data_IF_509585353491
#
_entry.id   IF_509585353491
#
_cell.length_a   1.000
_cell.length_b   1.000
_cell.length_c   1.000
_cell.angle_alpha   90.00
_cell.angle_beta   90.00
_cell.angle_gamma   90.00
#
_symmetry.space_group_name_H-M   'P 1'
#
loop_
_entity.id
_entity.type
_entity.pdbx_description
1 polymer ?
#
# COMPACT_ATOMS: atom_id res chain seq x y z
N UNK A 1 -28.42 -7.03 -11.96
CA UNK A 1 -27.36 -5.89 -11.92
C UNK A 1 -25.69 -6.70 -11.50
N UNK A 2 -25.13 -6.23 -11.52
CA UNK A 2 -23.67 -6.40 -11.60
C UNK A 2 -23.33 -6.30 -10.10
N UNK A 3 -23.29 -5.10 -9.43
CA UNK A 3 -23.17 -4.67 -7.99
C UNK A 3 -23.25 -5.49 -6.72
N UNK A 4 -22.25 -5.56 -6.23
CA UNK A 4 -23.07 -5.72 -4.55
C UNK A 4 -23.08 -4.96 -3.62
N UNK A 5 -24.09 -4.30 -2.76
CA UNK A 5 -23.54 -3.48 -1.80
C UNK A 5 -24.43 -3.96 -0.44
N UNK A 6 -23.42 -3.81 0.53
CA UNK A 6 -23.81 -4.29 2.24
C UNK A 6 -24.64 -3.49 2.87
N UNK A 7 -25.58 -3.60 3.11
CA UNK A 7 -26.34 -2.38 4.40
C UNK A 7 -26.04 -2.53 5.83
N UNK A 8 -25.98 -1.56 6.44
CA UNK A 8 -26.03 -1.39 8.14
C UNK A 8 -26.72 -2.61 8.37
N UNK A 9 -27.88 -2.76 8.35
CA UNK A 9 -28.39 -4.03 8.74
C UNK A 9 -28.57 -4.96 8.59
N UNK A 10 -27.45 -5.67 7.09
CA UNK A 10 -26.54 -6.93 7.34
C UNK A 10 -27.30 -7.47 6.02
N UNK A 11 -27.82 -5.83 5.31
CA UNK A 11 -28.96 -6.91 3.95
C UNK A 11 -27.85 -6.56 2.89
N UNK A 12 -27.96 -7.20 1.81
CA UNK A 12 -26.98 -7.47 0.40
C UNK A 12 -27.84 -7.38 -0.48
N UNK A 13 -28.11 -5.65 -1.27
CA UNK A 13 -28.75 -5.87 -2.31
C UNK A 13 -28.03 -4.82 -3.30
N UNK A 14 -27.86 -4.39 -4.21
CA UNK A 14 -28.48 -6.11 -5.52
C UNK A 14 -27.33 -7.11 -5.06
N UNK A 15 -27.93 -8.03 -5.40
CA UNK A 15 -27.12 -9.55 -5.48
C UNK A 15 -26.55 -10.09 -6.80
N UNK A 16 -25.49 -8.73 -7.55
CA UNK A 16 -24.83 -9.08 -8.53
C UNK A 16 -23.85 -10.07 -8.07
N UNK A 17 -23.19 -10.07 -7.20
CA UNK A 17 -22.73 -12.14 -6.84
C UNK A 17 -23.18 -13.05 -7.24
N UNK A 18 -24.50 -13.07 -7.68
CA UNK A 18 -24.77 -14.69 -7.90
C UNK A 18 -24.80 -14.24 -9.47
N UNK A 19 -24.03 -13.68 -10.13
CA UNK A 19 -23.86 -13.28 -11.92
C UNK A 19 -22.48 -13.69 -12.14
N UNK A 20 -21.66 -14.19 -10.82
CA UNK A 20 -20.11 -13.74 -11.23
C UNK A 20 -20.24 -15.51 -11.27
N UNK A 21 -19.28 -15.86 -12.74
CA UNK A 21 -19.25 -17.06 -13.94
C UNK A 21 -17.93 -17.72 -12.91
N UNK A 22 -16.95 -16.46 -13.19
CA UNK A 22 -15.49 -16.51 -12.35
C UNK A 22 -14.85 -15.24 -11.80
N UNK A 23 -13.65 -15.79 -11.25
CA UNK A 23 -13.01 -14.45 -10.55
C UNK A 23 -11.61 -15.33 -10.77
N UNK A 24 -10.25 -14.46 -11.60
CA UNK A 24 -8.99 -14.96 -11.65
C UNK A 24 -8.03 -13.47 -11.66
N UNK A 25 -7.45 -14.16 -11.46
CA UNK A 25 -5.89 -12.71 -11.65
C UNK A 25 -5.11 -12.85 -12.75
N UNK A 26 -5.65 -11.85 -13.72
CA UNK A 26 -4.19 -11.73 -14.89
C UNK A 26 -3.09 -11.32 -14.58
N UNK A 27 -2.38 -12.25 -14.23
CA UNK A 27 -0.67 -11.09 -13.00
C UNK A 27 -1.55 -10.47 -11.78
N UNK A 28 -1.39 -9.41 -11.68
CA UNK A 28 -2.01 -8.60 -10.78
C UNK A 28 -3.40 -8.04 -10.63
N UNK A 29 -3.75 -8.07 -12.14
CA UNK A 29 -4.88 -7.47 -12.31
C UNK A 29 -5.87 -8.56 -12.02
N UNK A 30 -7.00 -7.74 -10.96
CA UNK A 30 -8.40 -8.73 -11.13
C UNK A 30 -9.50 -8.69 -12.18
N UNK A 31 -9.59 -10.19 -12.39
CA UNK A 31 -10.56 -10.24 -13.23
C UNK A 31 -12.22 -11.09 -13.06
N UNK A 32 -13.04 -10.24 -13.32
CA UNK A 32 -14.45 -10.97 -13.54
C UNK A 32 -15.04 -10.96 -14.85
N UNK A 33 -15.81 -12.09 -14.87
CA UNK A 33 -16.92 -12.46 -15.76
C UNK A 33 -18.16 -12.86 -14.66
N UNK A 34 -19.41 -11.87 -15.57
CA UNK A 34 -20.19 -12.09 -15.38
C UNK A 34 -21.31 -12.63 -16.00
N UNK A 35 -22.46 -13.60 -15.88
CA UNK A 35 -22.99 -14.28 -16.79
C UNK A 35 -24.65 -13.71 -16.72
N UNK A 36 -24.56 -12.63 -17.94
CA UNK A 36 -26.07 -12.11 -18.04
C UNK A 36 -27.19 -13.27 -18.74
N UNK A 37 -27.92 -13.85 -18.70
CA UNK A 37 -28.50 -14.97 -19.32
C UNK A 37 -27.22 -15.63 -20.69
N UNK A 38 -27.44 -15.40 -21.59
CA UNK A 38 -26.76 -15.85 -22.63
C UNK A 38 -25.35 -14.96 -22.98
N UNK A 39 -25.24 -13.74 -22.08
CA UNK A 39 -23.83 -12.95 -22.64
C UNK A 39 -23.08 -12.85 -21.19
N UNK A 40 -21.27 -12.51 -21.74
CA UNK A 40 -20.85 -12.94 -20.67
C UNK A 40 -20.11 -11.43 -20.81
N UNK A 41 -20.18 -10.86 -19.49
CA UNK A 41 -19.60 -9.53 -19.60
C UNK A 41 -18.16 -9.72 -18.52
N UNK A 42 -16.87 -9.09 -19.07
CA UNK A 42 -15.56 -8.97 -18.00
C UNK A 42 -15.59 -7.89 -17.66
N UNK A 43 -14.96 -7.90 -16.06
CA UNK A 43 -14.61 -7.01 -15.67
C UNK A 43 -13.14 -6.80 -15.29
N UNK A 44 -12.59 -5.57 -15.46
CA UNK A 44 -11.17 -5.40 -15.36
C UNK A 44 -10.97 -4.33 -14.60
N UNK A 45 -10.04 -4.32 -13.40
CA UNK A 45 -9.99 -3.31 -12.77
C UNK A 45 -8.05 -3.30 -12.50
N UNK A 46 -7.73 -1.70 -12.79
CA UNK A 46 -6.53 -1.92 -12.55
C UNK A 46 -5.81 -0.68 -12.37
N UNK A 47 -4.47 -0.32 -11.84
CA UNK A 47 -4.33 1.19 -11.68
C UNK A 47 -3.18 1.59 -12.43
N UNK A 48 -2.74 2.86 -12.77
CA UNK A 48 -1.96 3.34 -13.60
C UNK A 48 -0.67 3.62 -12.69
N UNK A 49 0.70 3.30 -13.40
CA UNK A 49 2.10 3.31 -12.59
C UNK A 49 2.52 4.64 -12.18
N UNK A 50 2.44 5.23 -11.22
CA UNK A 50 3.20 6.72 -10.80
C UNK A 50 1.93 7.53 -10.85
N UNK A 51 0.72 7.07 -11.17
CA UNK A 51 -0.53 7.90 -10.98
C UNK A 51 -1.79 7.24 -9.76
N UNK A 52 -2.40 8.65 -9.50
CA UNK A 52 -3.62 8.12 -8.86
C UNK A 52 -4.98 8.14 -9.34
N UNK A 53 -4.76 7.04 -10.16
CA UNK A 53 -5.81 6.94 -11.63
C UNK A 53 -5.90 5.44 -11.81
N UNK A 54 -7.10 5.06 -11.28
CA UNK A 54 -8.17 3.57 -11.79
C UNK A 54 -8.55 3.50 -12.89
N UNK A 55 -8.28 2.28 -13.75
CA UNK A 55 -9.02 1.93 -14.61
C UNK A 55 -9.82 1.32 -14.40
N UNK A 56 -11.24 0.81 -14.55
CA UNK A 56 -12.23 -0.10 -14.32
C UNK A 56 -13.11 -0.50 -15.81
N UNK A 57 -13.10 -1.34 -16.48
CA UNK A 57 -13.43 -1.71 -17.99
C UNK A 57 -14.23 -3.25 -17.70
N UNK A 58 -15.15 -2.81 -18.72
CA UNK A 58 -16.41 -3.50 -18.90
C UNK A 58 -16.45 -4.28 -20.50
N UNK A 59 -15.87 -5.21 -20.81
CA UNK A 59 -15.75 -5.78 -22.02
C UNK A 59 -16.83 -6.72 -22.26
N UNK A 60 -17.73 -6.84 -23.37
CA UNK A 60 -18.72 -7.64 -23.47
C UNK A 60 -18.13 -8.91 -24.27
N UNK A 61 -17.82 -10.18 -23.72
CA UNK A 61 -17.28 -10.97 -24.69
C UNK A 61 -18.06 -11.53 -25.68
N UNK A 62 -19.05 -12.26 -25.07
CA UNK A 62 -19.96 -12.45 -26.13
C UNK A 62 -21.44 -12.34 -25.51
N UNK A 63 -22.48 -12.63 -27.03
CA UNK A 63 -24.09 -12.06 -26.87
C UNK A 63 -24.42 -12.52 -27.96
N UNK A 64 -25.83 -13.21 -27.65
CA UNK A 64 -26.73 -13.26 -29.11
C UNK A 64 -27.14 -11.50 -30.01
N UNK A 65 -27.30 -10.59 -28.58
CA UNK A 65 -27.52 -9.12 -29.19
C UNK A 65 -26.85 -8.31 -28.24
N UNK A 66 -27.13 -7.17 -28.59
CA UNK A 66 -26.12 -5.97 -27.51
C UNK A 66 -26.92 -5.68 -26.39
N UNK A 67 -25.89 -5.61 -25.30
CA UNK A 67 -26.26 -5.17 -23.85
C UNK A 67 -26.07 -3.41 -24.08
N UNK A 68 -26.83 -3.37 -23.15
CA UNK A 68 -26.83 -1.94 -22.31
C UNK A 68 -26.89 -2.32 -20.69
N UNK A 69 -25.62 -1.13 -20.85
CA UNK A 69 -24.42 -1.58 -19.55
C UNK A 69 -24.82 -0.13 -18.81
N UNK A 70 -25.48 -0.25 -17.77
CA UNK A 70 -25.74 1.03 -17.20
C UNK A 70 -24.96 1.18 -15.89
N UNK A 71 -24.16 2.33 -15.31
CA UNK A 71 -23.49 2.45 -13.89
C UNK A 71 -23.38 3.47 -13.17
N UNK A 72 -24.09 3.39 -12.18
CA UNK A 72 -24.61 4.35 -10.89
C UNK A 72 -23.34 4.23 -10.27
N UNK A 73 -22.80 5.97 -10.30
CA UNK A 73 -21.17 6.13 -9.70
C UNK A 73 -21.57 6.76 -8.55
N UNK A 74 -21.58 5.95 -7.42
CA UNK A 74 -21.48 6.22 -5.84
C UNK A 74 -20.06 6.97 -5.66
N UNK A 75 -20.05 8.19 -4.59
CA UNK A 75 -18.57 8.53 -4.66
C UNK A 75 -18.98 8.88 -3.01
N UNK A 76 -17.48 9.15 -2.64
CA UNK A 76 -17.24 9.34 -1.45
C UNK A 76 -15.91 10.14 -1.12
N UNK A 77 -15.22 10.65 -0.20
CA UNK A 77 -14.37 11.79 0.25
C UNK A 77 -13.77 11.42 1.69
N UNK A 78 -13.07 10.50 1.95
CA UNK A 78 -12.43 10.02 3.31
C UNK A 78 -11.12 9.24 3.33
N UNK A 79 -10.36 9.75 4.44
CA UNK A 79 -9.64 8.63 4.88
C UNK A 79 -9.87 7.14 5.22
N UNK A 80 -8.80 6.74 5.71
CA UNK A 80 -9.13 4.83 6.07
C UNK A 80 -9.59 4.81 7.37
N UNK A 81 -9.13 5.79 8.21
CA UNK A 81 -9.92 5.97 9.31
C UNK A 81 -10.88 6.76 9.62
N UNK A 82 -11.65 7.71 8.70
CA UNK A 82 -12.64 8.56 8.67
C UNK A 82 -14.17 7.46 8.67
N UNK A 83 -15.21 8.37 8.44
CA UNK A 83 -16.19 7.72 7.68
C UNK A 83 -16.99 9.58 7.07
N UNK A 84 -17.36 8.64 6.26
CA UNK A 84 -18.65 9.99 5.82
C UNK A 84 -20.35 9.78 5.77
N UNK A 85 -20.32 11.01 6.56
CA UNK A 85 -22.11 10.68 6.53
C UNK A 85 -22.42 11.92 5.54
N UNK A 86 -23.74 11.90 5.14
CA UNK A 86 -24.19 12.89 4.51
C UNK A 86 -24.78 14.36 5.02
N UNK A 87 -25.09 14.43 6.54
CA UNK A 87 -24.72 15.69 7.41
C UNK A 87 -24.96 16.87 6.89
N UNK A 88 -25.93 16.89 5.98
CA UNK A 88 -26.53 18.17 5.24
C UNK A 88 -25.53 18.89 4.20
N UNK A 89 -24.43 17.84 4.19
CA UNK A 89 -23.08 18.58 3.19
C UNK A 89 -23.44 18.19 1.83
N UNK A 90 -23.23 19.09 0.80
CA UNK A 90 -23.48 19.01 -0.63
C UNK A 90 -21.96 19.33 -1.50
N UNK A 91 -21.61 17.85 -2.65
CA UNK A 91 -20.37 17.77 -2.83
C UNK A 91 -20.89 18.30 -4.02
N UNK A 92 -19.73 19.55 -5.00
CA UNK A 92 -20.00 20.06 -6.17
C UNK A 92 -19.92 19.24 -7.12
N UNK A 93 -20.46 18.40 -7.79
CA UNK A 93 -20.51 17.52 -9.06
C UNK A 93 -20.55 18.44 -9.97
N UNK A 94 -20.05 18.48 -10.81
CA UNK A 94 -20.04 19.32 -12.57
C UNK A 94 -19.08 17.97 -13.42
N UNK A 95 -19.92 18.81 -14.79
CA UNK A 95 -20.09 18.01 -15.94
C UNK A 95 -18.03 18.30 -16.13
N UNK A 96 -17.18 17.12 -17.18
CA UNK A 96 -16.25 17.12 -17.30
C UNK A 96 -16.60 16.43 -18.82
N UNK A 97 -15.24 16.92 -19.44
CA UNK A 97 -15.19 16.37 -20.76
C UNK A 97 -15.50 15.24 -21.64
N UNK A 98 -15.62 14.29 -20.60
CA UNK A 98 -15.75 12.70 -20.59
C UNK A 98 -16.58 12.25 -19.38
N UNK A 99 -17.24 12.63 -18.22
CA UNK A 99 -17.50 12.28 -17.31
C UNK A 99 -18.00 13.77 -16.44
N UNK A 100 -17.43 13.79 -14.86
CA UNK A 100 -17.87 14.54 -13.97
C UNK A 100 -16.65 14.66 -12.94
N UNK A 101 -16.49 16.07 -12.67
CA UNK A 101 -15.59 16.47 -11.48
C UNK A 101 -16.16 16.50 -10.38
N UNK A 102 -15.72 15.58 -9.07
CA UNK A 102 -16.53 15.64 -7.83
C UNK A 102 -15.14 16.63 -7.19
N UNK A 103 -15.75 17.81 -5.99
CA UNK A 103 -14.99 18.62 -5.69
C UNK A 103 -16.13 18.49 -3.98
N UNK A 104 -14.95 17.93 -3.21
CA UNK A 104 -15.56 17.27 -1.49
C UNK A 104 -16.68 18.44 -1.03
N UNK A 105 -15.20 19.56 -0.60
CA UNK A 105 -15.60 20.31 -0.31
C UNK A 105 -14.12 21.65 -0.56
N UNK A 106 -14.41 23.24 0.08
CA UNK A 106 -13.54 23.83 -0.47
C UNK A 106 -12.04 23.45 0.18
N UNK A 107 -10.94 23.31 -0.61
CA UNK A 107 -9.90 23.10 -0.06
C UNK A 107 -9.32 21.50 -0.48
N UNK A 108 -10.67 20.34 -0.53
CA UNK A 108 -10.57 19.15 -0.81
C UNK A 108 -9.10 19.49 -2.02
N UNK A 109 -9.00 17.69 -2.81
CA UNK A 109 -8.69 17.61 -3.48
C UNK A 109 -9.94 17.47 -4.69
N UNK A 110 -10.00 18.30 -6.01
CA UNK A 110 -11.25 17.15 -6.74
C UNK A 110 -10.54 15.95 -6.66
N UNK A 111 -11.55 15.15 -7.53
CA UNK A 111 -11.23 14.02 -8.52
C UNK A 111 -12.43 13.67 -9.32
N UNK A 112 -11.88 12.58 -10.57
CA UNK A 112 -13.04 13.10 -11.45
C UNK A 112 -13.17 10.94 -11.46
N UNK A 113 -14.41 11.34 -12.34
CA UNK A 113 -15.10 9.82 -12.93
C UNK A 113 -15.42 10.01 -14.02
N UNK A 114 -14.35 9.39 -14.72
CA UNK A 114 -14.86 9.40 -16.69
C UNK A 114 -15.18 8.46 -16.90
N UNK A 115 -15.58 8.28 -18.29
CA UNK A 115 -16.14 7.29 -19.14
C UNK A 115 -16.29 7.22 -20.32
N UNK A 116 -15.72 6.28 -21.28
CA UNK A 116 -15.84 6.70 -23.41
C UNK A 116 -16.55 6.43 -23.50
N UNK A 117 -17.12 7.33 -24.61
CA UNK A 117 -18.27 6.98 -25.59
C UNK A 117 -19.96 6.75 -24.23
N UNK A 118 -19.72 7.04 -23.26
CA UNK A 118 -20.86 6.88 -22.10
C UNK A 118 -21.75 8.38 -22.60
N UNK A 119 -23.32 7.88 -22.12
CA UNK A 119 -24.35 8.87 -21.93
C UNK A 119 -23.70 9.08 -20.21
N UNK A 120 -24.25 10.47 -20.06
CA UNK A 120 -24.00 10.89 -18.61
C UNK A 120 -25.52 11.82 -18.00
N UNK A 121 -25.97 11.29 -17.20
CA UNK A 121 -26.69 12.17 -16.14
C UNK A 121 -26.45 12.67 -14.90
N UNK A 122 -26.11 13.47 -14.58
CA UNK A 122 -25.41 13.95 -13.08
C UNK A 122 -26.78 13.97 -11.74
N UNK A 123 -26.05 13.76 -10.74
CA UNK A 123 -27.37 13.36 -9.56
C UNK A 123 -26.07 14.03 -8.57
N UNK A 124 -27.11 14.66 -7.44
CA UNK A 124 -26.57 14.87 -5.53
C UNK A 124 -27.51 14.52 -5.10
N UNK A 125 -27.53 13.27 -4.69
CA UNK A 125 -28.59 12.10 -3.94
C UNK A 125 -27.87 11.53 -3.09
N UNK A 126 -28.11 11.71 -1.99
CA UNK A 126 -26.96 10.85 -0.89
C UNK A 126 -27.98 9.57 -0.72
N UNK A 127 -27.27 8.63 -0.40
CA UNK A 127 -28.13 6.93 -0.07
C UNK A 127 -26.79 6.60 1.37
N UNK A 128 -27.76 6.47 2.09
CA UNK A 128 -27.53 6.23 3.34
C UNK A 128 -27.66 4.51 3.18
N UNK A 129 -26.26 4.56 4.85
CA UNK A 129 -26.24 3.30 5.39
C UNK A 129 -25.68 2.15 4.94
N UNK A 130 -24.76 2.69 4.04
CA UNK A 130 -23.94 1.37 3.77
C UNK A 130 -23.00 0.76 4.47
N UNK A 131 -23.09 -0.77 4.71
CA UNK A 131 -22.60 -1.66 6.06
C UNK A 131 -20.89 -1.84 5.19
N UNK A 132 -19.81 -1.42 6.21
CA UNK A 132 -18.62 -1.36 6.19
C UNK A 132 -17.82 -2.95 6.72
N UNK A 133 -18.01 -3.96 6.61
CA UNK A 133 -18.40 -4.87 7.00
C UNK A 133 -16.29 -5.21 7.95
N UNK A 134 -15.32 -4.41 7.38
CA UNK A 134 -14.15 -4.63 7.82
C UNK A 134 -13.85 -3.93 8.80
N UNK A 135 -14.12 -2.77 8.67
CA UNK A 135 -14.33 -1.57 9.76
C UNK A 135 -15.09 -1.88 10.96
N UNK A 136 -16.54 -2.75 10.93
CA UNK A 136 -17.05 -3.76 11.87
C UNK A 136 -16.48 -4.02 12.72
N UNK A 137 -16.03 -5.50 11.91
CA UNK A 137 -14.94 -6.34 12.75
C UNK A 137 -13.66 -5.45 13.27
N UNK A 138 -13.10 -4.57 13.15
CA UNK A 138 -12.07 -3.80 13.86
C UNK A 138 -12.83 -3.23 15.09
N UNK A 139 -14.12 -3.04 15.38
CA UNK A 139 -14.54 -2.47 16.04
C UNK A 139 -14.33 -0.66 15.73
N UNK A 140 -14.89 -0.45 14.65
CA UNK A 140 -14.74 1.12 14.08
C UNK A 140 -16.01 1.57 13.48
N UNK A 141 -16.32 2.86 13.36
CA UNK A 141 -17.74 3.09 12.85
C UNK A 141 -17.60 2.25 10.74
N UNK A 142 -18.67 1.72 11.23
CA UNK A 142 -18.92 0.67 10.26
C UNK A 142 -20.67 1.05 9.44
N UNK A 143 -21.18 2.59 9.68
CA UNK A 143 -22.21 2.81 8.73
C UNK A 143 -21.62 4.08 8.02
N UNK A 144 -22.07 3.60 6.58
CA UNK A 144 -21.39 5.45 5.89
C UNK A 144 -22.28 5.78 4.69
N UNK A 145 -22.19 6.93 4.50
CA UNK A 145 -23.66 7.31 3.25
C UNK A 145 -22.69 7.74 2.09
N UNK A 146 -22.90 7.54 0.89
CA UNK A 146 -22.34 7.75 0.02
C UNK A 146 -23.25 8.73 -1.33
N UNK A 147 -22.34 9.36 -1.57
CA UNK A 147 -23.49 10.37 -2.80
C UNK A 147 -23.42 9.40 -3.85
N UNK A 148 -24.58 10.15 -4.36
CA UNK A 148 -25.13 9.40 -5.85
C UNK A 148 -24.78 10.41 -6.68
N UNK A 149 -23.73 10.47 -7.27
CA UNK A 149 -23.27 11.70 -8.45
C UNK A 149 -23.68 11.42 -9.62
N UNK A 150 -23.29 10.29 -10.49
CA UNK A 150 -24.35 10.26 -12.05
C UNK A 150 -24.56 9.00 -12.17
N UNK A 151 -25.16 8.88 -13.40
CA UNK A 151 -25.45 7.26 -14.32
C UNK A 151 -24.58 7.71 -15.14
N UNK A 152 -23.85 6.89 -15.60
CA UNK A 152 -23.36 6.65 -16.83
C UNK A 152 -23.03 5.02 -17.71
N UNK A 153 -23.72 5.11 -18.84
CA UNK A 153 -23.44 4.08 -19.58
C UNK A 153 -23.73 3.92 -21.20
N UNK A 154 -23.62 2.50 -22.04
CA UNK A 154 -24.20 2.90 -23.29
C UNK A 154 -24.13 1.48 -23.65
N UNK A 155 -25.14 1.15 -24.71
CA UNK A 155 -25.08 -0.08 -25.64
C UNK A 155 -23.75 -0.59 -25.72
N UNK A 156 -23.56 -2.28 -25.90
CA UNK A 156 -22.24 -2.60 -26.25
C UNK A 156 -22.46 -3.85 -27.00
N UNK A 157 -21.99 -3.88 -28.41
CA UNK A 157 -21.85 -5.02 -28.85
C UNK A 157 -21.04 -6.07 -28.71
N UNK A 158 -21.07 -7.15 -29.12
CA UNK A 158 -20.02 -8.17 -28.86
C UNK A 158 -18.70 -7.71 -28.78
N UNK A 159 -17.35 -7.70 -28.80
CA UNK A 159 -15.74 -7.16 -28.69
C UNK A 159 -16.08 -5.68 -28.01
N UNK A 160 -17.13 -5.03 -28.06
CA UNK A 160 -17.36 -3.36 -27.76
C UNK A 160 -16.19 -3.68 -25.97
N UNK A 161 -16.24 -2.25 -25.50
CA UNK A 161 -15.96 -2.04 -23.74
C UNK A 161 -16.41 -0.71 -23.72
N UNK A 162 -16.54 -0.79 -22.45
CA UNK A 162 -16.95 0.66 -21.55
C UNK A 162 -15.56 0.35 -20.85
N UNK A 163 -15.53 1.99 -20.55
CA UNK A 163 -13.72 1.96 -19.54
C UNK A 163 -14.26 3.21 -18.62
N UNK A 164 -13.94 3.14 -17.19
CA UNK A 164 -14.23 4.06 -16.90
C UNK A 164 -12.63 4.01 -15.85
N UNK A 165 -12.74 5.92 -15.33
CA UNK A 165 -11.50 6.30 -14.62
C UNK A 165 -11.97 7.00 -13.94
N UNK A 166 -11.32 6.66 -12.63
CA UNK A 166 -11.42 7.52 -11.34
C UNK A 166 -9.73 8.50 -11.09
N UNK A 167 -10.08 9.57 -10.63
CA UNK A 167 -8.64 10.00 -10.99
C UNK A 167 -8.45 10.95 -10.00
N UNK A 168 -7.37 11.45 -9.17
CA UNK A 168 -6.74 13.27 -8.64
C UNK A 168 -7.03 13.81 -9.70
N UNK A 169 -6.80 13.34 -11.17
CA UNK A 169 -6.11 14.67 -12.33
C UNK A 169 -7.27 14.63 -13.32
N UNK A 170 -7.29 15.33 -13.84
CA UNK A 170 -7.65 15.09 -15.21
C UNK A 170 -7.47 14.77 -16.27
N UNK A 171 -7.41 13.36 -17.05
CA UNK A 171 -6.60 13.08 -17.87
C UNK A 171 -7.70 13.63 -19.28
N UNK A 172 -6.63 13.87 -19.82
CA UNK A 172 -6.46 14.69 -21.22
C UNK A 172 -7.60 13.48 -22.35
N UNK A 173 -7.25 12.32 -21.80
CA UNK A 173 -8.20 11.09 -22.72
C UNK A 173 -8.19 10.02 -21.86
N UNK A 174 -9.39 9.21 -22.34
CA UNK A 174 -9.56 7.23 -21.72
C UNK A 174 -8.79 7.16 -22.70
N UNK A 175 -7.73 6.27 -22.24
CA UNK A 175 -7.57 5.12 -23.22
C UNK A 175 -7.36 3.84 -22.55
N UNK A 176 -7.82 3.23 -22.43
CA UNK A 176 -8.18 1.82 -21.84
C UNK A 176 -7.39 0.59 -21.98
N UNK A 177 -7.03 0.45 -23.53
CA UNK A 177 -5.77 -0.31 -24.47
C UNK A 177 -4.99 -0.08 -24.37
N UNK A 178 -4.53 1.33 -24.53
CA UNK A 178 -3.14 1.24 -23.92
C UNK A 178 -2.90 1.25 -22.73
N UNK A 179 -3.54 1.69 -21.70
CA UNK A 179 -3.13 1.65 -20.04
C UNK A 179 -3.28 0.39 -19.89
N UNK A 180 -4.08 -0.50 -19.80
CA UNK A 180 -3.83 -1.84 -19.66
C UNK A 180 -2.27 -2.61 -20.14
N UNK A 181 -2.60 -2.43 -21.72
CA UNK A 181 -1.04 -2.43 -21.95
C UNK A 181 0.24 -2.29 -21.29
N UNK A 182 0.27 -1.48 -21.00
CA UNK A 182 1.39 -1.12 -20.11
C UNK A 182 1.43 -1.70 -18.41
N UNK A 183 0.40 -1.42 -18.13
CA UNK A 183 0.10 -2.38 -16.67
C UNK A 183 0.96 -3.48 -17.14
N UNK A 184 0.53 -4.45 -18.24
CA UNK A 184 0.90 -5.56 -18.87
C UNK A 184 2.52 -5.73 -18.91
N UNK A 185 2.47 -4.67 -19.44
CA UNK A 185 4.43 -4.50 -19.54
C UNK A 185 5.09 -4.18 -18.44
N UNK A 186 4.51 -3.47 -17.48
CA UNK A 186 5.08 -3.08 -16.11
C UNK A 186 5.14 -4.28 -15.37
N UNK A 187 4.12 -5.18 -14.99
CA UNK A 187 4.36 -6.56 -14.28
C UNK A 187 4.86 -7.49 -15.12
N UNK A 188 4.74 -7.16 -16.32
CA UNK A 188 6.10 -8.95 -16.93
C UNK A 188 7.70 -7.95 -16.84
N UNK A 189 8.10 -6.47 -16.56
CA UNK A 189 9.15 -5.85 -16.42
C UNK A 189 9.70 -6.59 -14.94
N UNK A 190 8.99 -6.58 -13.90
CA UNK A 190 8.99 -7.01 -12.64
C UNK A 190 9.24 -8.45 -12.89
N UNK A 191 8.65 -9.17 -13.05
CA UNK A 191 8.63 -10.68 -13.59
C UNK A 191 10.10 -11.18 -14.08
N UNK A 192 10.57 -10.39 -15.13
CA UNK A 192 11.93 -10.19 -15.56
C UNK A 192 12.80 -9.96 -14.86
N UNK A 193 12.98 -9.57 -14.08
CA UNK A 193 13.67 -9.04 -13.06
C UNK A 193 14.25 -10.24 -11.77
N UNK A 194 12.56 -10.85 -11.21
CA UNK A 194 12.47 -11.62 -10.33
C UNK A 194 13.55 -13.44 -10.81
N UNK A 195 12.90 -13.48 -12.24
CA UNK A 195 13.10 -14.42 -12.81
C UNK A 195 14.69 -14.45 -13.20
N UNK A 196 15.33 -13.07 -13.44
CA UNK A 196 16.58 -12.95 -13.70
C UNK A 196 17.61 -13.17 -12.65
N UNK A 197 16.54 -13.14 -10.77
CA UNK A 197 17.31 -13.50 -9.87
C UNK A 197 17.09 -14.24 -9.24
N UNK A 198 16.08 -14.89 -9.04
CA UNK A 198 15.79 -16.44 -8.60
C UNK A 198 16.92 -17.33 -9.68
N UNK A 199 17.62 -17.92 -9.26
CA UNK A 199 18.07 -19.03 -9.90
C UNK A 199 17.23 -19.92 -10.02
N UNK A 200 16.72 -20.03 -11.48
CA UNK A 200 15.41 -20.81 -12.10
C UNK A 200 15.15 -21.72 -11.38
N UNK A 201 14.17 -21.92 -10.16
CA UNK A 201 13.18 -22.59 -9.37
C UNK A 201 12.13 -22.73 -10.61
N UNK A 202 12.00 -24.07 -11.19
CA UNK A 202 11.88 -24.90 -12.16
C UNK A 202 10.01 -25.59 -11.69
N UNK A 203 8.77 -25.77 -12.10
CA UNK A 203 8.13 -26.57 -11.62
C UNK A 203 6.80 -25.31 -10.85
N UNK A 204 5.61 -25.99 -10.26
CA UNK A 204 4.55 -25.58 -9.90
C UNK A 204 4.73 -24.39 -8.85
N UNK A 205 6.00 -24.23 -8.13
CA UNK A 205 5.89 -23.23 -7.35
C UNK A 205 6.34 -21.89 -8.37
N UNK A 206 6.82 -22.42 -9.28
CA UNK A 206 7.19 -20.70 -10.21
C UNK A 206 5.60 -20.03 -10.17
N UNK A 207 4.97 -20.34 -10.30
CA UNK A 207 3.58 -19.47 -10.37
C UNK A 207 3.12 -18.75 -9.22
N UNK A 208 3.52 -19.52 -7.96
CA UNK A 208 3.13 -18.85 -6.73
C UNK A 208 4.23 -17.56 -6.18
N UNK A 209 5.35 -17.76 -6.74
CA UNK A 209 6.56 -17.30 -6.30
C UNK A 209 6.73 -15.60 -7.17
N UNK A 210 6.40 -16.25 -8.56
CA UNK A 210 5.95 -14.62 -10.10
C UNK A 210 4.63 -13.68 -8.97
N UNK A 211 3.48 -14.28 -8.54
CA UNK A 211 2.66 -13.44 -7.55
C UNK A 211 3.04 -13.15 -6.72
N UNK A 212 3.98 -13.63 -5.96
CA UNK A 212 4.26 -12.76 -4.48
C UNK A 212 5.46 -11.68 -5.11
N UNK A 213 6.15 -11.76 -6.20
CA UNK A 213 7.00 -10.79 -6.32
C UNK A 213 5.71 -9.71 -7.38
N UNK A 214 5.04 -10.20 -7.99
CA UNK A 214 3.83 -8.66 -8.16
C UNK A 214 3.33 -8.16 -7.08
N UNK A 215 2.63 -9.25 -5.97
CA UNK A 215 2.42 -8.70 -4.46
C UNK A 215 3.19 -7.43 -3.86
N UNK A 216 4.25 -8.29 -3.68
CA UNK A 216 5.56 -7.32 -3.32
C UNK A 216 5.63 -5.89 -3.74
N UNK A 217 5.36 -5.61 -5.21
CA UNK A 217 5.75 -4.45 -5.63
C UNK A 217 4.61 -3.41 -5.54
N UNK A 218 3.57 -3.44 -5.05
CA UNK A 218 2.43 -3.01 -4.50
C UNK A 218 2.89 -2.14 -3.08
N UNK A 219 3.37 -2.78 -2.45
CA UNK A 219 3.77 -2.20 -1.03
C UNK A 219 5.36 -0.85 -1.07
N UNK A 220 5.40 -0.69 -2.31
CA UNK A 220 6.95 0.51 -2.92
C UNK A 220 6.11 1.39 -3.20
N UNK A 221 6.27 2.46 -2.10
CA UNK A 221 5.94 3.72 -2.59
C UNK A 221 6.61 5.20 -2.71
N UNK A 222 6.60 6.00 -3.73
CA UNK A 222 7.37 7.42 -3.49
C UNK A 222 6.97 8.29 -2.21
N UNK A 223 7.91 8.33 -1.73
CA UNK A 223 7.78 9.36 -0.58
C UNK A 223 8.20 10.52 -0.72
N UNK A 224 7.21 11.80 -0.97
CA UNK A 224 7.35 13.09 -1.28
C UNK A 224 7.82 13.85 -0.31
N UNK A 225 9.52 14.29 -0.04
CA UNK A 225 9.71 15.73 1.04
C UNK A 225 9.46 16.65 0.13
N UNK A 226 9.06 17.81 0.79
CA UNK A 226 9.24 18.71 -0.01
C UNK A 226 10.66 19.17 -0.31
N UNK A 227 10.71 19.26 -1.44
CA UNK A 227 11.86 19.87 -1.91
C UNK A 227 12.91 19.46 -1.98
N UNK A 228 13.16 17.93 -1.90
CA UNK A 228 14.01 16.89 -2.07
C UNK A 228 13.68 15.96 -3.54
N UNK A 229 14.21 15.36 -3.61
CA UNK A 229 14.35 14.01 -4.66
C UNK A 229 12.99 13.04 -3.73
N UNK A 230 12.28 12.81 -4.56
CA UNK A 230 11.18 11.39 -3.44
C UNK A 230 12.04 10.30 -3.51
N UNK A 231 12.25 10.17 -2.26
CA UNK A 231 12.49 8.49 -1.78
C UNK A 231 11.81 7.83 -1.71
N UNK A 232 12.01 6.58 -2.04
CA UNK A 232 11.17 5.02 -2.07
C UNK A 232 10.76 4.62 -0.31
N UNK A 233 9.51 4.26 0.19
CA UNK A 233 9.41 3.71 1.28
C UNK A 233 8.26 2.35 1.24
N UNK A 234 8.15 1.76 1.83
CA UNK A 234 6.98 0.56 2.21
C UNK A 234 5.62 1.09 3.11
N UNK A 235 4.71 1.06 2.34
CA UNK A 235 3.21 0.76 2.87
C UNK A 235 3.56 -0.29 3.75
N UNK A 236 2.97 -0.74 4.88
CA UNK A 236 3.27 -1.97 6.12
C UNK A 236 2.29 -2.82 5.82
N UNK A 237 0.68 -2.26 5.09
CA UNK A 237 -0.38 -2.74 5.30
C UNK A 237 -1.50 -2.05 4.83
N UNK A 238 -2.48 -2.45 3.53
CA UNK A 238 -3.02 -1.91 2.71
C UNK A 238 -4.19 -2.17 3.58
N UNK A 239 -5.73 -1.34 4.13
CA UNK A 239 -5.86 0.12 3.15
C UNK A 239 -5.22 0.72 5.01
N UNK A 240 -4.69 0.52 5.61
CA UNK A 240 -5.11 0.65 7.24
C UNK A 240 -3.92 1.47 7.94
N UNK A 241 -2.83 0.93 7.25
CA UNK A 241 -1.09 1.36 7.91
C UNK A 241 -0.23 1.82 6.77
N UNK A 242 0.38 2.92 7.42
CA UNK A 242 1.48 3.93 6.66
C UNK A 242 2.70 3.09 6.08
N UNK A 243 3.72 4.33 6.71
CA UNK A 243 5.01 3.43 6.59
C UNK A 243 5.03 3.63 8.37
N UNK A 244 5.84 2.06 8.17
CA UNK A 244 6.04 1.55 9.73
C UNK A 244 7.64 1.33 9.31
N UNK A 245 8.70 2.13 10.27
CA UNK A 245 10.06 1.08 10.13
C UNK A 245 10.21 -0.04 10.38
N UNK A 246 9.71 -0.59 11.49
CA UNK A 246 10.63 -2.12 11.74
C UNK A 246 9.77 -2.81 10.60
N UNK A 247 8.86 -2.64 10.04
CA UNK A 247 7.92 -3.76 9.12
C UNK A 247 8.73 -3.28 7.78
N UNK A 248 8.66 -2.10 7.09
CA UNK A 248 9.94 -1.73 6.69
C UNK A 248 11.03 -2.70 6.59
N UNK A 249 11.88 -2.26 7.56
CA UNK A 249 12.96 -3.41 7.42
C UNK A 249 13.30 -4.90 7.58
N UNK A 250 11.97 -5.44 8.71
CA UNK A 250 12.13 -6.18 8.01
C UNK A 250 11.43 -7.43 7.06
N UNK A 251 10.82 -6.98 6.41
CA UNK A 251 10.46 -7.00 4.68
C UNK A 251 11.42 -6.36 3.73
N UNK A 252 12.01 -5.63 3.60
CA UNK A 252 13.06 -4.88 2.61
C UNK A 252 13.66 -6.15 2.05
N UNK A 253 14.23 -6.99 2.73
CA UNK A 253 15.29 -7.99 1.73
C UNK A 253 13.97 -8.63 0.54
N UNK A 254 12.85 -9.25 1.46
CA UNK A 254 12.00 -9.69 0.50
C UNK A 254 11.25 -9.20 -0.59
N UNK A 255 10.92 -8.06 -0.22
CA UNK A 255 10.13 -6.79 -1.20
C UNK A 255 11.19 -6.38 -2.30
N UNK A 256 12.49 -6.60 -2.30
CA UNK A 256 13.79 -5.74 -3.29
C UNK A 256 14.19 -7.03 -3.48
N UNK A 257 15.06 -7.02 -2.48
CA UNK A 257 16.77 -7.85 -3.18
C UNK A 257 16.38 -9.27 -3.73
N UNK A 258 15.13 -10.19 -3.07
CA UNK A 258 14.80 -11.19 -4.41
C UNK A 258 14.31 -11.12 -4.88
N UNK A 259 13.04 -9.65 -5.36
CA UNK A 259 13.02 -9.42 -6.69
C UNK A 259 14.22 -8.73 -7.91
N UNK A 260 15.40 -8.50 -7.22
CA UNK A 260 16.01 -8.23 -7.95
C UNK A 260 16.61 -6.65 -8.50
N UNK A 261 15.34 -5.88 -7.25
CA UNK A 261 15.28 -4.37 -7.35
C UNK A 261 16.49 -3.69 -6.01
N UNK A 262 17.73 -4.15 -5.87
CA UNK A 262 18.37 -3.56 -5.33
C UNK A 262 18.75 -2.49 -5.35
N UNK A 263 18.75 -1.58 -5.76
CA UNK A 263 18.35 -0.30 -6.38
C UNK A 263 17.23 0.37 -5.19
N UNK A 264 16.04 0.02 -5.12
CA UNK A 264 15.38 0.23 -4.29
C UNK A 264 15.51 -0.34 -2.80
N UNK A 265 15.91 -1.17 -2.72
CA UNK A 265 16.84 -1.40 -0.99
C UNK A 265 17.56 -0.27 -0.99
N UNK A 266 18.35 -0.44 -1.81
CA UNK A 266 19.42 0.97 -1.03
C UNK A 266 18.67 2.74 -0.76
N UNK A 267 18.10 3.24 -1.60
CA UNK A 267 16.94 4.03 -1.65
C UNK A 267 16.17 3.96 -0.21
N UNK A 268 15.88 3.21 -0.09
CA UNK A 268 14.98 2.97 1.50
C UNK A 268 15.97 2.87 2.52
N UNK A 269 17.18 1.96 2.57
CA UNK A 269 17.87 2.10 3.18
C UNK A 269 18.44 4.05 3.57
N UNK A 270 18.71 4.84 2.79
CA UNK A 270 19.42 5.49 2.41
C UNK A 270 18.42 6.99 3.15
N UNK A 271 17.50 6.71 2.58
CA UNK A 271 16.15 7.68 3.09
C UNK A 271 15.54 7.61 4.58
N UNK A 272 15.95 6.06 5.00
CA UNK A 272 15.63 6.26 6.44
C UNK A 272 16.93 6.22 7.36
N UNK A 273 18.22 6.37 6.68
CA UNK A 273 19.13 6.55 7.79
C UNK A 273 19.14 8.38 7.45
N UNK A 274 18.36 9.31 6.85
CA UNK A 274 18.22 10.71 7.21
C UNK A 274 17.05 11.25 8.40
N UNK A 275 16.34 9.84 8.70
CA UNK A 275 15.45 9.96 10.05
C UNK A 275 16.15 9.58 10.78
N UNK A 276 17.42 8.90 11.40
CA UNK A 276 17.83 8.52 12.22
C UNK A 276 17.91 9.58 13.71
N UNK A 277 17.13 9.85 14.29
CA UNK A 277 17.09 10.44 16.12
C UNK A 277 17.71 9.39 17.31
N UNK A 278 18.67 9.90 18.08
CA UNK A 278 19.69 9.11 18.98
C UNK A 278 19.98 7.97 18.89
N UNK A 279 20.11 7.80 17.96
CA UNK A 279 20.02 6.24 17.46
C UNK A 279 18.84 4.91 17.25
N UNK A 280 17.80 6.10 17.22
CA UNK A 280 16.27 4.91 16.90
C UNK A 280 16.18 5.74 15.45
N UNK A 281 15.75 4.79 14.89
CA UNK A 281 15.15 4.70 13.79
C UNK A 281 13.39 4.87 13.84
N UNK A 282 12.69 5.85 13.55
CA UNK A 282 11.35 5.78 13.25
C UNK A 282 10.39 4.83 13.90
N UNK A 283 9.52 4.52 14.20
CA UNK A 283 8.56 3.20 14.55
C UNK A 283 7.24 3.40 13.29
N UNK A 284 7.04 4.54 13.32
CA UNK A 284 5.80 4.66 12.18
C UNK A 284 6.13 6.53 11.77
N UNK A 285 5.75 6.48 10.62
CA UNK A 285 5.91 8.14 9.74
C UNK A 285 4.52 8.32 10.09
N UNK A 286 3.48 9.45 10.33
CA UNK A 286 2.30 9.62 10.20
C UNK A 286 2.53 10.49 8.97
N UNK A 287 1.10 11.15 8.63
CA UNK A 287 0.54 11.80 7.20
C UNK A 287 1.22 13.06 7.57
N UNK A 288 1.44 13.69 5.97
CA UNK A 288 1.90 14.76 5.72
C UNK A 288 2.33 15.83 6.80
N UNK A 289 3.43 16.27 6.84
CA UNK A 289 3.35 17.69 8.16
C UNK A 289 3.26 17.01 9.69
N UNK A 290 3.65 15.85 10.04
CA UNK A 290 3.73 15.48 11.49
C UNK A 290 5.35 14.76 12.17
N UNK A 291 5.37 14.81 12.93
CA UNK A 291 7.01 14.48 13.32
C UNK A 291 6.65 12.95 13.13
N UNK A 292 8.31 12.10 13.20
CA UNK A 292 8.03 10.95 13.24
C UNK A 292 8.04 10.06 15.00
N UNK A 293 7.51 9.05 14.60
CA UNK A 293 7.31 8.27 16.04
C UNK A 293 8.49 7.50 16.61
N UNK A 294 8.75 7.90 17.22
CA UNK A 294 10.44 7.07 17.48
C UNK A 294 10.24 5.56 19.38
N UNK A 295 9.21 5.40 19.12
CA UNK A 295 8.27 4.01 20.27
C UNK A 295 9.34 2.92 19.70
N UNK A 296 10.28 2.57 19.62
CA UNK A 296 10.98 1.42 18.74
C UNK A 296 12.45 1.24 19.22
N UNK A 297 12.73 -0.43 20.05
CA UNK A 297 13.80 -0.24 19.75
C UNK A 297 14.33 -1.48 19.36
N UNK A 298 13.74 -2.07 18.57
CA UNK A 298 14.20 -3.16 17.63
C UNK A 298 14.14 -2.37 16.06
N UNK A 299 13.49 -1.41 15.70
CA UNK A 299 13.55 -1.15 14.21
C UNK A 299 14.86 -0.81 13.76
N UNK A 300 15.81 -0.02 15.13
CA UNK A 300 17.46 0.22 14.04
C UNK A 300 18.26 -1.05 14.35
N UNK A 301 17.94 -1.96 15.01
CA UNK A 301 18.37 -3.62 14.81
C UNK A 301 18.16 -4.54 13.71
N UNK A 302 16.84 -4.03 13.21
CA UNK A 302 16.29 -4.67 11.87
C UNK A 302 17.02 -4.09 10.72
N UNK A 303 17.52 -2.56 11.36
CA UNK A 303 18.18 -1.68 9.86
C UNK A 303 19.36 -2.38 9.63
N UNK A 304 20.30 -2.51 10.56
CA UNK A 304 21.44 -3.36 10.13
C UNK A 304 21.44 -4.85 9.71
N UNK A 305 20.59 -5.23 9.75
CA UNK A 305 20.23 -6.98 9.47
C UNK A 305 19.77 -6.37 7.84
N UNK A 306 19.14 -5.60 7.41
CA UNK A 306 18.63 -4.53 6.22
C UNK A 306 19.61 -4.16 5.27
N UNK A 307 21.22 -3.60 6.25
CA UNK A 307 22.14 -3.32 5.48
C UNK A 307 22.73 -4.75 5.18
N UNK A 308 23.21 -5.70 5.92
CA UNK A 308 24.15 -6.92 5.99
C UNK A 308 23.49 -7.10 4.49
N UNK A 309 22.17 -7.32 4.40
CA UNK A 309 21.19 -8.59 3.25
C UNK A 309 21.46 -8.03 1.98
N UNK A 310 20.87 -6.18 2.18
CA UNK A 310 22.08 -5.75 0.93
C UNK A 310 23.26 -5.94 0.14
N UNK A 311 23.89 -5.90 1.42
CA UNK A 311 25.37 -6.18 1.28
C UNK A 311 25.81 -7.09 0.35
N UNK A 312 25.50 -8.23 1.45
CA UNK A 312 25.96 -9.71 0.97
C UNK A 312 25.05 -9.79 -0.40
N UNK A 313 24.12 -9.77 -0.74
CA UNK A 313 23.48 -9.68 -2.39
C UNK A 313 24.21 -8.40 -3.40
N UNK A 314 24.86 -7.72 -3.07
CA UNK A 314 25.50 -6.74 -4.30
C UNK A 314 26.83 -6.67 -3.72
N UNK A 315 27.07 -6.77 -2.90
CA UNK A 315 28.94 -6.35 -2.61
C UNK A 315 29.37 -4.99 -2.80
N UNK A 316 28.47 -3.95 -2.87
CA UNK A 316 28.52 -2.47 -3.17
C UNK A 316 29.35 -1.74 -1.81
N UNK A 317 30.50 -2.03 -1.63
CA UNK A 317 31.37 -1.30 -0.88
C UNK A 317 31.14 0.34 -0.32
N UNK A 318 31.27 1.09 -1.77
CA UNK A 318 30.89 2.12 -1.67
C UNK A 318 29.92 3.13 -0.70
N UNK A 319 28.71 2.15 -1.19
CA UNK A 319 27.35 2.36 -0.22
C UNK A 319 27.76 1.60 1.61
N UNK A 320 28.46 0.68 1.95
CA UNK A 320 28.48 0.55 2.90
C UNK A 320 29.65 1.26 3.41
N UNK A 321 30.54 2.16 2.69
CA UNK A 321 31.45 2.92 3.51
C UNK A 321 30.58 4.29 3.88
N UNK A 322 29.66 5.06 2.82
CA UNK A 322 28.78 5.52 2.63
C UNK A 322 27.91 5.60 4.35
N UNK A 323 27.25 4.46 3.92
CA UNK A 323 26.17 4.36 5.72
C UNK A 323 27.20 3.84 7.16
N UNK A 324 28.48 3.55 6.79
CA UNK A 324 28.91 2.99 7.92
C UNK A 324 29.08 4.05 9.17
N UNK A 325 28.96 5.09 8.83
CA UNK A 325 28.63 6.34 9.73
C UNK A 325 27.53 6.74 10.88
N UNK A 326 26.49 5.79 10.39
CA UNK A 326 24.82 6.30 10.90
C UNK A 326 24.89 4.80 11.35
N UNK A 327 25.34 3.48 10.82
CA UNK A 327 25.49 2.26 12.01
C UNK A 327 26.23 2.57 12.78
N UNK A 328 27.38 2.70 13.03
CA UNK A 328 28.15 3.43 14.25
C UNK A 328 27.27 4.14 15.21
N UNK A 329 26.80 5.46 14.53
CA UNK A 329 26.42 6.64 15.82
C UNK A 329 24.92 5.86 16.32
N UNK A 330 24.14 4.75 15.48
CA UNK A 330 23.26 3.79 16.39
C UNK A 330 23.51 2.59 17.58
N UNK A 331 24.90 2.23 17.29
CA UNK A 331 25.88 1.50 18.23
C UNK A 331 26.72 2.37 19.43
N UNK A 332 26.77 3.75 19.14
CA UNK A 332 27.13 4.51 20.67
C UNK A 332 26.00 5.38 20.86
N UNK A 333 24.96 5.00 20.43
CA UNK A 333 23.90 5.66 21.13
C UNK A 333 23.55 4.35 22.26
N UNK A 334 23.16 3.53 21.58
CA UNK A 334 22.76 2.19 22.46
C UNK A 334 24.06 1.56 23.57
N UNK A 335 25.02 2.02 23.11
CA UNK A 335 26.25 2.03 24.18
C UNK A 335 26.02 2.75 25.08
N UNK A 336 25.75 4.17 25.13
CA UNK A 336 26.04 5.30 25.68
C UNK A 336 24.45 5.41 27.04
N UNK A 337 23.60 4.76 26.17
CA UNK A 337 22.20 4.94 26.58
C UNK A 337 21.61 6.17 25.37
N UNK A 338 19.95 5.80 25.13
CA UNK A 338 19.08 6.50 24.00
C UNK A 338 17.71 6.35 25.10
N UNK A 339 16.32 7.50 24.35
CA UNK A 339 15.70 7.36 25.04
C UNK A 339 15.02 5.88 25.35
N UNK A 340 13.98 5.86 26.21
CA UNK A 340 13.48 4.44 26.78
C UNK A 340 14.20 3.94 27.24
N UNK A 341 15.21 4.13 28.38
CA UNK A 341 15.79 3.54 29.20
C UNK A 341 16.57 2.50 28.06
N UNK A 342 16.99 2.66 27.11
CA UNK A 342 17.55 1.82 25.94
C UNK A 342 18.81 1.82 26.42
N UNK A 343 19.65 0.64 26.57
CA UNK A 343 21.38 1.09 26.76
C UNK A 343 21.89 -0.28 27.09
N UNK A 344 22.97 -0.61 26.32
CA UNK A 344 23.71 -1.73 27.08
C UNK A 344 24.28 -1.66 28.69
N UNK A 345 23.83 -3.02 28.94
CA UNK A 345 24.38 -3.04 30.53
C UNK A 345 25.86 -3.79 30.59
N UNK A 346 26.22 -2.61 31.41
CA UNK A 346 27.80 -2.90 30.65
C UNK A 346 28.18 -4.24 31.31
N UNK A 347 27.65 -4.86 32.59
CA UNK A 347 28.03 -6.29 33.53
C UNK A 347 28.33 -7.28 32.53
N UNK A 348 26.71 -7.30 31.53
CA UNK A 348 26.90 -8.61 30.41
C UNK A 348 26.34 -8.45 28.78
N UNK A 349 26.42 -6.40 28.71
CA UNK A 349 26.78 -6.32 27.18
C UNK A 349 25.15 -6.36 26.21
N UNK A 350 24.34 -6.76 27.05
CA UNK A 350 23.17 -7.50 26.82
C UNK A 350 22.30 -5.45 26.75
N UNK A 351 21.43 -5.64 25.52
CA UNK A 351 20.33 -4.43 25.51
C UNK A 351 19.37 -4.38 26.45
N UNK A 352 19.05 -3.79 27.70
CA UNK A 352 17.63 -3.07 28.81
C UNK A 352 17.47 -2.31 27.63
N UNK A 353 15.65 -2.24 27.42
CA UNK A 353 14.85 -1.44 27.03
C UNK A 353 13.78 -1.28 28.01
N UNK A 354 13.10 -0.13 28.00
CA UNK A 354 11.86 0.17 28.80
C UNK A 354 11.51 1.14 29.89
N UNK A 355 10.22 1.88 29.48
CA UNK A 355 9.38 2.56 30.44
C UNK A 355 8.62 2.23 30.86
N UNK A 356 7.67 2.42 31.84
CA UNK A 356 6.24 2.71 32.39
C UNK A 356 5.57 3.06 31.74
N UNK A 357 4.56 2.54 30.92
CA UNK A 357 3.33 3.20 29.80
C UNK A 357 3.57 3.00 28.21
N UNK A 358 5.12 2.68 28.07
CA UNK A 358 5.61 2.78 26.69
C UNK A 358 5.80 1.43 26.19
N UNK A 359 5.44 1.02 24.87
CA UNK A 359 5.70 -0.57 24.17
C UNK A 359 6.63 -0.05 23.06
N UNK A 360 8.01 -0.91 22.88
CA UNK A 360 8.96 -0.20 22.58
C UNK A 360 9.25 -1.72 21.23
N UNK A 361 8.61 -3.02 21.70
CA UNK A 361 9.12 -3.81 21.01
C UNK A 361 7.66 -4.32 20.29
N UNK A 362 7.65 -5.35 18.98
CA UNK A 362 6.88 -5.65 17.78
C UNK A 362 5.63 -5.77 18.61
N UNK A 363 5.43 -6.43 20.06
CA UNK A 363 4.40 -6.51 20.99
C UNK A 363 3.90 -5.22 21.47
N UNK A 364 3.17 -4.07 20.51
CA UNK A 364 2.99 -3.16 20.63
C UNK A 364 1.53 -2.48 20.75
N UNK A 365 0.90 -3.20 21.36
CA UNK A 365 -0.66 -3.23 21.67
C UNK A 365 -0.74 -2.28 22.68
N UNK A 366 -1.23 -1.03 22.58
CA UNK A 366 -1.68 -0.19 23.75
C UNK A 366 -3.12 0.62 23.58
N UNK A 367 -4.07 0.78 24.12
CA UNK A 367 -5.18 1.53 24.50
C UNK A 367 -4.98 1.91 25.33
N UNK A 368 -5.59 3.62 25.13
CA UNK A 368 -5.21 4.80 25.95
C UNK A 368 -3.81 4.56 26.19
N UNK A 369 -3.60 4.48 28.10
CA UNK A 369 -2.55 4.54 28.51
C UNK A 369 -2.24 2.92 29.07
N UNK A 370 -2.94 2.40 28.94
CA UNK A 370 -2.69 0.28 28.96
C UNK A 370 -1.87 -0.05 27.86
N UNK A 371 -0.55 -0.20 27.86
CA UNK A 371 0.29 -1.21 27.40
C UNK A 371 -0.06 -2.76 28.16
N UNK A 372 -0.97 -3.47 27.18
CA UNK A 372 -1.13 -5.01 26.51
C UNK A 372 0.15 -5.90 26.99
N UNK A 373 0.94 -5.71 25.95
CA UNK A 373 1.78 -6.60 25.91
C UNK A 373 3.45 -5.93 26.73
N UNK A 374 3.25 -5.73 27.94
CA UNK A 374 5.03 -4.85 28.45
C UNK A 374 6.10 -5.67 28.23
N UNK A 375 7.27 -5.30 27.74
CA UNK A 375 8.46 -6.14 27.71
C UNK A 375 9.50 -5.84 27.91
N UNK A 376 9.44 -4.98 29.38
CA UNK A 376 10.72 -3.85 29.78
C UNK A 376 11.73 -5.21 30.02
N UNK A 377 13.08 -4.49 30.10
CA UNK A 377 14.21 -5.40 30.41
C UNK A 377 15.11 -5.96 29.41
N UNK A 378 15.07 -6.83 29.20
CA UNK A 378 16.16 -7.39 28.28
C UNK A 378 15.73 -8.78 27.00
N UNK A 379 14.71 -8.35 25.85
CA UNK A 379 14.02 -8.55 25.32
C UNK A 379 15.30 -9.67 24.64
N UNK A 380 14.45 -10.80 24.61
CA UNK A 380 15.10 -12.15 23.59
C UNK A 380 15.64 -11.88 22.42
N UNK A 381 14.35 -11.48 21.34
CA UNK A 381 14.80 -10.99 19.58
C UNK A 381 15.57 -9.65 19.72
N UNK A 382 15.56 -9.18 20.57
CA UNK A 382 16.34 -7.37 20.33
C UNK A 382 17.73 -8.17 20.82
N UNK A 383 17.76 -8.47 21.82
CA UNK A 383 19.42 -9.10 22.08
C UNK A 383 19.53 -10.15 20.95
N UNK A 384 19.08 -10.64 20.24
CA UNK A 384 19.99 -11.35 19.63
C UNK A 384 20.09 -10.86 17.96
N UNK A 385 19.25 -9.63 17.93
CA UNK A 385 18.94 -8.72 16.73
C UNK A 385 21.00 -7.54 17.23
N UNK A 386 20.82 -7.12 18.30
CA UNK A 386 21.81 -6.21 18.79
C UNK A 386 23.56 -7.57 18.84
N UNK A 387 23.31 -8.57 19.11
CA UNK A 387 24.41 -9.50 18.89
C UNK A 387 24.60 -9.53 17.35
N UNK A 388 23.61 -9.78 16.69
CA UNK A 388 23.50 -9.71 15.22
C UNK A 388 24.29 -8.37 14.42
N UNK A 389 23.66 -6.97 15.20
CA UNK A 389 24.19 -5.90 14.54
C UNK A 389 25.93 -5.61 14.71
N UNK A 390 26.38 -5.90 16.04
CA UNK A 390 27.87 -5.57 16.48
C UNK A 390 28.62 -7.23 15.50
N UNK A 391 27.94 -8.29 15.41
CA UNK A 391 28.81 -9.08 14.26
C UNK A 391 28.54 -8.37 13.11
N UNK A 392 27.77 -7.73 12.61
CA UNK A 392 27.75 -6.82 11.39
C UNK A 392 28.71 -6.31 11.36
N UNK A 393 28.54 -5.10 12.28
CA UNK A 393 29.73 -3.52 12.15
C UNK A 393 31.10 -4.63 12.09
N UNK A 394 31.70 -5.41 12.92
CA UNK A 394 32.77 -6.24 13.04
C UNK A 394 32.75 -6.19 11.63
N UNK A 395 32.13 -6.90 11.14
CA UNK A 395 32.18 -7.72 9.77
C UNK A 395 32.75 -6.26 8.20
N UNK A 396 31.64 -5.35 8.62
CA UNK A 396 31.78 -4.26 7.98
C UNK A 396 33.19 -3.45 8.07
N UNK A 397 33.37 -2.99 9.27
CA UNK A 397 35.05 -2.48 9.55
C UNK A 397 35.87 -3.46 8.69
N UNK A 398 35.89 -4.26 8.60
CA UNK A 398 37.40 -5.41 8.29
C UNK A 398 37.09 -5.20 6.61
N UNK A 399 35.93 -4.86 6.24
CA UNK A 399 35.39 -4.83 4.63
C UNK A 399 35.77 -3.50 4.19
N UNK A 400 35.46 -2.52 4.89
CA UNK A 400 36.35 -1.39 4.85
C UNK A 400 37.16 -0.76 4.92
N UNK A 401 38.03 -1.23 5.66
CA UNK A 401 39.48 -0.62 6.19
C UNK A 401 39.65 0.11 7.39
#
# INVERSE_FOLDING_TARGET
>A
ALSSNRWADGTVDPKGYVNIESFYLDGGIPVWNYAAADAVLEKRVWMEQGADTTFIRYKLLRASGPLDLNLKIFVNYRDYHGSTSAGGWKMDVRPAASGIAVKAFEGAVPFYVLADNAGLEIHNQWNYRFGLSLEAYRGLDSSEDHLFAADMGRTLNEGESLTVVASTEAPDKIDGDGSLAERKAYEESILQRFRGKAAVRSGPESALTEHLALAADQFIVARSSQGEKPGSTVIAGYHWFGDWGRDTMVSLPGLTLTAGRSEVARDIIETFAGFISEGMLPNRFPEAGQEPEYNTVDAALWYFEAVRTYFDDTGDKKFLSAIFPALEGIINSYTKGTRYGIKADPKDGLLHAGEEGVQLTWMDAKVGDWVVTPRMGKPVEVNALWYNALRSMSAFARIIG
#
